data_IF_257056584196
#
_entry.id   IF_257056584196
#
_cell.length_a   1.000
_cell.length_b   1.000
_cell.length_c   1.000
_cell.angle_alpha   90.00
_cell.angle_beta   90.00
_cell.angle_gamma   90.00
#
_symmetry.space_group_name_H-M   'P 1'
#
loop_
_entity.id
_entity.type
_entity.pdbx_description
1 polymer ?
#
# COMPACT_ATOMS: atom_id res chain seq x y z
N UNK A 1 10.32 16.27 1.89
CA UNK A 1 9.24 15.62 1.51
C UNK A 1 9.09 14.53 2.56
N UNK A 2 7.52 14.09 3.13
CA UNK A 2 7.08 13.04 4.08
C UNK A 2 6.38 11.93 3.62
N UNK A 3 6.71 10.58 3.73
CA UNK A 3 6.30 9.33 3.15
C UNK A 3 5.17 8.91 4.14
N UNK A 4 4.43 8.07 3.91
CA UNK A 4 3.68 7.39 4.69
C UNK A 4 3.94 5.91 3.99
N UNK A 5 3.69 4.50 5.52
CA UNK A 5 3.68 3.62 5.46
C UNK A 5 2.47 2.36 5.67
N UNK A 6 1.53 2.35 5.06
CA UNK A 6 0.08 1.87 5.40
C UNK A 6 0.75 0.70 5.78
N UNK A 7 1.39 -0.07 5.44
CA UNK A 7 1.61 -1.67 5.49
C UNK A 7 1.72 -1.67 7.20
N UNK A 8 3.03 -1.34 7.51
CA UNK A 8 3.60 -1.35 8.60
C UNK A 8 2.90 -0.66 10.13
N UNK A 9 1.92 0.21 9.38
CA UNK A 9 1.36 1.39 10.08
C UNK A 9 0.17 0.25 10.97
N UNK A 10 -0.12 -0.85 9.49
CA UNK A 10 -1.34 -1.12 10.09
C UNK A 10 -1.03 -2.70 10.89
N UNK A 11 -0.47 -3.43 10.33
CA UNK A 11 0.17 -5.03 10.07
C UNK A 11 -1.40 -5.44 9.03
N UNK A 12 -2.08 -5.11 8.58
CA UNK A 12 -3.37 -5.56 8.06
C UNK A 12 -2.90 -4.97 6.92
N UNK A 13 -3.26 -6.37 5.65
CA UNK A 13 -3.84 -6.41 4.21
C UNK A 13 -5.27 -5.41 4.09
N UNK A 14 -6.01 -5.52 4.01
CA UNK A 14 -7.04 -4.99 4.55
C UNK A 14 -7.16 -3.02 4.92
N UNK A 15 -5.88 -2.98 5.01
CA UNK A 15 -6.61 -1.49 5.72
C UNK A 15 -4.87 -1.06 5.18
N UNK A 16 -4.36 -1.84 3.99
CA UNK A 16 -3.30 -0.87 3.31
C UNK A 16 -3.48 0.32 2.73
N UNK A 17 -4.99 -0.14 1.42
CA UNK A 17 -5.38 0.66 0.81
C UNK A 17 -6.67 2.28 1.37
N UNK A 18 -7.04 2.26 2.94
CA UNK A 18 -7.90 2.84 3.23
C UNK A 18 -6.83 3.47 3.98
N UNK A 19 -6.05 3.46 4.40
CA UNK A 19 -4.85 4.01 5.34
C UNK A 19 -4.06 4.59 4.14
N UNK A 20 -3.60 4.30 2.82
CA UNK A 20 -3.02 4.78 2.04
C UNK A 20 -3.69 6.31 1.34
N UNK A 21 -5.14 6.10 1.28
CA UNK A 21 -6.00 7.22 0.84
C UNK A 21 -5.84 8.14 1.67
N UNK A 22 -6.09 8.13 2.97
CA UNK A 22 -6.13 8.55 4.33
C UNK A 22 -4.64 9.26 3.98
N UNK A 23 -3.46 8.83 4.19
CA UNK A 23 -2.21 9.40 4.35
C UNK A 23 -2.10 10.52 2.69
N UNK A 24 -2.63 10.20 1.57
CA UNK A 24 -2.48 11.31 0.15
C UNK A 24 -3.42 12.48 1.17
N UNK A 25 -5.30 12.03 1.40
CA UNK A 25 -5.28 12.99 1.58
C UNK A 25 -5.09 14.23 2.78
N UNK A 26 -4.35 13.59 3.72
CA UNK A 26 -3.50 14.79 4.80
C UNK A 26 -2.26 15.72 4.05
N UNK A 27 -2.10 14.98 3.10
CA UNK A 27 -1.09 15.95 2.41
C UNK A 27 0.49 14.95 2.48
N UNK A 28 0.94 13.90 3.01
CA UNK A 28 1.65 12.91 2.29
C UNK A 28 2.21 12.74 0.91
N UNK A 29 3.67 13.49 0.76
CA UNK A 29 4.57 13.51 -0.27
C UNK A 29 4.46 11.51 -1.41
N UNK A 30 3.91 10.74 -0.66
CA UNK A 30 4.25 9.51 -1.36
C UNK A 30 3.76 8.67 -0.15
N UNK A 31 3.85 7.42 -0.62
CA UNK A 31 3.74 6.25 0.00
C UNK A 31 4.77 5.19 -0.25
N UNK A 32 5.09 4.16 0.86
CA UNK A 32 5.90 2.83 0.46
C UNK A 32 4.90 1.77 0.68
N UNK A 33 4.80 0.68 0.34
CA UNK A 33 3.93 -0.53 0.29
C UNK A 33 4.68 -1.64 -0.17
N UNK A 34 4.03 -2.75 0.68
CA UNK A 34 5.06 -3.93 0.74
C UNK A 34 4.37 -4.57 -0.24
N UNK A 35 5.11 -5.20 -1.04
CA UNK A 35 4.19 -6.31 -1.74
C UNK A 35 5.11 -7.89 -1.87
N UNK A 36 4.66 -8.86 -2.35
CA UNK A 36 5.10 -10.43 -2.80
C UNK A 36 4.43 -10.96 -3.70
N UNK A 37 4.85 -12.33 -4.32
CA UNK A 37 4.18 -12.71 -4.94
C UNK A 37 3.15 -13.46 -4.72
N UNK A 38 3.05 -14.10 -3.19
CA UNK A 38 2.55 -14.98 -2.47
C UNK A 38 2.69 -14.67 -1.14
N UNK A 39 2.21 -13.39 -0.66
CA UNK A 39 2.45 -13.42 0.78
C UNK A 39 2.08 -14.56 2.04
N UNK A 40 1.43 -15.33 1.87
CA UNK A 40 0.87 -16.21 2.58
C UNK A 40 2.31 -17.17 2.70
N UNK A 41 3.11 -16.81 1.82
CA UNK A 41 4.53 -18.29 2.29
C UNK A 41 5.49 -16.97 2.51
N UNK A 42 5.20 -15.80 2.66
CA UNK A 42 6.64 -14.95 2.69
C UNK A 42 7.21 -15.09 4.31
N UNK A 43 8.09 -15.17 4.48
CA UNK A 43 9.59 -15.36 5.67
C UNK A 43 9.15 -13.98 6.67
N UNK A 44 8.85 -13.18 6.11
CA UNK A 44 8.75 -11.47 6.69
C UNK A 44 7.11 -10.96 6.07
N UNK A 45 6.14 -10.41 7.30
CA UNK A 45 4.93 -9.64 6.69
C UNK A 45 4.23 -9.72 5.26
N UNK A 46 3.87 -11.09 5.82
CA UNK A 46 2.88 -11.77 4.60
C UNK A 46 1.34 -11.15 4.80
N UNK A 47 1.21 -11.22 6.33
CA UNK A 47 -0.35 -10.43 6.66
C UNK A 47 -0.58 -9.06 6.12
N UNK A 48 0.65 -8.12 6.07
CA UNK A 48 0.49 -6.45 5.56
C UNK A 48 0.59 -6.47 3.85
N UNK A 49 1.19 -7.51 3.46
CA UNK A 49 2.16 -7.35 2.06
C UNK A 49 1.16 -7.90 1.14
N UNK A 50 0.66 -7.02 0.17
CA UNK A 50 0.05 -6.74 -0.84
C UNK A 50 0.47 -8.06 -1.74
N UNK A 51 -0.47 -9.10 -2.69
CA UNK A 51 -0.17 -9.44 -3.82
C UNK A 51 0.23 -9.13 -5.33
N UNK A 52 0.57 -9.25 -6.38
CA UNK A 52 0.66 -8.85 -7.88
C UNK A 52 -0.85 -8.17 -8.35
N UNK A 53 -1.64 -8.93 -8.65
CA UNK A 53 -2.98 -8.56 -8.61
C UNK A 53 -3.83 -6.87 -7.53
N UNK A 54 -3.40 -7.62 -6.19
CA UNK A 54 -4.21 -6.83 -5.59
C UNK A 54 -3.42 -5.46 -5.27
N UNK A 55 -2.04 -5.12 -5.99
CA UNK A 55 -1.31 -4.19 -6.05
C UNK A 55 -1.36 -2.99 -7.64
N UNK A 56 -1.91 -4.01 -8.54
CA UNK A 56 -2.33 -3.67 -9.59
C UNK A 56 -3.63 -2.73 -9.47
N UNK A 57 -4.61 -3.57 -8.76
CA UNK A 57 -5.88 -3.07 -7.84
C UNK A 57 -6.09 -1.46 -6.93
N UNK A 58 -4.90 -1.94 -5.95
CA UNK A 58 -4.75 -0.96 -5.51
C UNK A 58 -4.11 0.54 -6.13
N UNK A 59 -3.22 0.20 -7.04
CA UNK A 59 -2.58 1.10 -8.14
C UNK A 59 -4.04 1.98 -8.89
N UNK A 60 -4.92 1.07 -9.48
CA UNK A 60 -6.11 1.54 -10.33
C UNK A 60 -7.15 2.93 -8.84
N UNK A 61 -7.13 2.38 -7.61
CA UNK A 61 -7.87 2.96 -7.10
C UNK A 61 -6.97 4.71 -6.09
N UNK A 62 -6.03 4.43 -6.22
CA UNK A 62 -5.28 5.45 -5.45
C UNK A 62 -4.71 6.67 -5.96
N UNK A 63 -5.44 6.93 -7.05
CA UNK A 63 -5.65 8.21 -7.75
C UNK A 63 -4.63 8.72 -8.28
N UNK A 64 -3.45 8.93 -8.13
CA UNK A 64 -2.08 9.33 -8.44
C UNK A 64 -2.63 9.33 -10.04
N UNK A 65 -2.59 10.18 -10.52
CA UNK A 65 -2.72 11.04 -11.95
C UNK A 65 -1.38 10.65 -12.54
N UNK A 66 -1.68 9.32 -13.73
CA UNK A 66 -0.59 8.90 -14.64
C UNK A 66 -0.58 10.04 -15.64
N UNK A 67 -0.29 11.18 -15.09
CA UNK A 67 -0.40 12.58 -15.89
C UNK A 67 1.20 13.40 -15.72
N UNK A 68 2.09 12.38 -16.13
CA UNK A 68 3.30 13.25 -16.76
C UNK A 68 3.77 12.24 -18.30
#
# INVERSE_FOLDING_TARGET
PVLADPSHASGKRSLVEPLAKAALAVGADGLIIEVHPNPDQALSDGPQSLNFAEFAEFMAHIGINQGV
#
